data_IF_887694200067
#
_entry.id   IF_887694200067
#
_cell.length_a   1.000
_cell.length_b   1.000
_cell.length_c   1.000
_cell.angle_alpha   90.00
_cell.angle_beta   90.00
_cell.angle_gamma   90.00
#
_symmetry.space_group_name_H-M   'P 1'
#
loop_
_entity.id
_entity.type
_entity.pdbx_description
1 polymer ?
#
# COMPACT_ATOMS: atom_id res chain seq x y z
N UNK A 1 -45.52 -7.77 -33.97
CA UNK A 1 -43.85 -7.80 -33.70
C UNK A 1 -42.81 -6.63 -33.44
N UNK A 2 -42.84 -5.87 -32.30
CA UNK A 2 -41.94 -4.77 -31.95
C UNK A 2 -41.40 -5.58 -30.44
N UNK A 3 -40.24 -5.88 -30.13
CA UNK A 3 -39.30 -6.09 -29.28
C UNK A 3 -38.60 -4.86 -28.69
N UNK A 4 -39.01 -4.28 -27.57
CA UNK A 4 -38.38 -3.59 -27.30
C UNK A 4 -37.29 -4.12 -26.39
N UNK A 5 -35.92 -3.50 -27.28
CA UNK A 5 -34.42 -4.09 -26.19
C UNK A 5 -34.53 -2.85 -25.34
N UNK A 6 -34.67 -3.35 -23.65
CA UNK A 6 -33.90 -2.78 -23.18
C UNK A 6 -32.50 -2.86 -23.05
N UNK A 7 -31.38 -1.74 -23.40
CA UNK A 7 -30.31 -1.98 -22.81
C UNK A 7 -29.94 -1.57 -21.75
N UNK A 8 -29.53 -2.61 -20.65
CA UNK A 8 -28.99 -2.20 -19.20
C UNK A 8 -27.70 -1.81 -19.70
N UNK A 9 -27.64 -0.16 -19.07
CA UNK A 9 -26.14 0.19 -19.23
C UNK A 9 -25.57 -0.41 -17.59
N UNK A 10 -24.64 -1.21 -17.79
CA UNK A 10 -23.75 -1.66 -16.95
C UNK A 10 -22.69 -0.07 -17.05
N UNK A 11 -22.72 0.72 -15.57
CA UNK A 11 -21.62 1.70 -15.56
C UNK A 11 -20.22 0.67 -15.67
N UNK A 12 -20.07 1.12 -16.97
CA UNK A 12 -18.41 0.66 -17.38
C UNK A 12 -17.64 1.72 -16.54
N UNK A 13 -17.16 1.57 -15.43
CA UNK A 13 -16.22 2.26 -14.52
C UNK A 13 -16.26 1.81 -12.78
N UNK A 14 -15.38 1.42 -12.20
CA UNK A 14 -15.55 1.60 -10.93
C UNK A 14 -16.12 2.72 -9.99
N UNK A 15 -16.96 2.57 -8.94
CA UNK A 15 -17.78 3.40 -7.69
C UNK A 15 -17.24 4.55 -7.83
N UNK A 16 -17.65 6.14 -7.99
CA UNK A 16 -17.06 6.94 -7.58
C UNK A 16 -16.70 7.12 -6.25
N UNK A 17 -17.49 6.48 -5.39
CA UNK A 17 -17.31 6.95 -3.71
C UNK A 17 -16.22 6.06 -3.21
N UNK A 18 -15.55 4.98 -3.93
CA UNK A 18 -13.90 4.62 -4.03
C UNK A 18 -13.05 5.82 -3.99
N UNK A 19 -13.03 6.10 -5.19
CA UNK A 19 -12.35 6.84 -5.80
C UNK A 19 -12.10 8.16 -4.40
N UNK A 20 -12.99 8.46 -3.97
CA UNK A 20 -13.14 9.72 -3.43
C UNK A 20 -12.46 9.06 -1.69
N UNK A 21 -12.29 8.22 -1.35
CA UNK A 21 -12.12 7.93 -0.66
C UNK A 21 -10.31 7.22 -0.31
N UNK A 22 -9.76 7.44 -1.76
CA UNK A 22 -8.45 7.55 -1.77
C UNK A 22 -8.18 8.73 -3.26
N UNK A 23 -9.02 10.02 -2.80
CA UNK A 23 -8.81 10.97 -3.18
C UNK A 23 -6.75 11.61 -3.00
N UNK A 24 -6.76 11.22 -2.12
CA UNK A 24 -5.15 11.32 -1.73
C UNK A 24 -4.96 10.25 -1.13
N UNK A 25 -3.28 9.69 -1.71
CA UNK A 25 -2.80 8.56 -1.02
C UNK A 25 -2.65 8.03 0.08
N UNK A 26 -3.60 6.81 0.21
CA UNK A 26 -3.70 6.22 1.88
C UNK A 26 -2.56 6.14 2.24
N UNK A 27 -2.85 6.82 3.43
CA UNK A 27 -2.06 7.09 4.65
C UNK A 27 -2.26 5.78 6.11
N UNK A 28 -1.45 4.77 6.42
CA UNK A 28 -1.87 3.75 8.13
C UNK A 28 -0.51 3.24 7.92
N UNK A 29 -0.66 2.24 9.00
CA UNK A 29 -0.47 0.84 9.25
C UNK A 29 -0.55 -0.36 8.97
N UNK A 30 0.28 -0.92 8.34
CA UNK A 30 0.02 -2.40 8.03
C UNK A 30 1.17 -3.31 9.15
N UNK A 31 0.89 -4.77 9.33
CA UNK A 31 1.27 -5.63 10.30
C UNK A 31 2.14 -6.30 9.57
N UNK A 32 2.74 -6.45 8.38
CA UNK A 32 3.31 -7.91 7.51
C UNK A 32 4.96 -7.88 7.99
N UNK A 33 5.66 -6.02 7.90
CA UNK A 33 6.93 -5.91 7.88
C UNK A 33 7.26 -6.15 9.87
N UNK A 34 6.21 -6.34 10.86
CA UNK A 34 6.71 -6.52 12.12
C UNK A 34 5.67 -7.59 12.51
N UNK A 35 5.09 -8.37 12.15
CA UNK A 35 4.16 -9.63 12.25
C UNK A 35 3.91 -10.50 11.46
N UNK A 36 4.36 -10.47 9.85
CA UNK A 36 3.83 -11.29 9.15
C UNK A 36 2.77 -11.66 8.85
N UNK A 37 2.48 -12.53 8.83
CA UNK A 37 1.49 -13.38 8.87
C UNK A 37 0.56 -13.87 10.26
N UNK A 38 1.68 -13.36 10.87
CA UNK A 38 1.29 -13.97 12.51
C UNK A 38 0.39 -12.80 13.76
N UNK A 39 0.39 -11.37 13.22
CA UNK A 39 -0.30 -10.49 14.23
C UNK A 39 -1.30 -10.97 14.71
N UNK A 40 -1.62 -10.54 16.10
CA UNK A 40 -2.74 -10.87 16.99
C UNK A 40 -3.75 -8.98 17.22
N UNK A 41 -4.62 -9.73 17.79
CA UNK A 41 -5.94 -8.05 17.63
C UNK A 41 -5.31 -7.56 18.65
N UNK A 42 -4.66 -8.02 19.95
CA UNK A 42 -3.94 -6.73 20.84
C UNK A 42 -2.86 -5.61 20.35
N UNK A 43 -2.11 -7.15 18.83
CA UNK A 43 -1.05 -5.68 18.61
C UNK A 43 -1.32 -5.24 17.51
N UNK A 44 -2.80 -5.71 17.01
CA UNK A 44 -3.73 -4.43 15.93
C UNK A 44 -3.79 -3.21 16.57
N UNK A 45 -4.48 -3.16 18.26
CA UNK A 45 -5.19 -2.53 18.93
C UNK A 45 -4.20 -1.41 19.53
N UNK A 46 -3.04 -2.23 19.70
CA UNK A 46 -1.96 -1.20 20.13
C UNK A 46 -1.03 -0.42 19.15
N UNK A 47 -1.24 -0.89 17.85
CA UNK A 47 -0.94 0.48 16.77
C UNK A 47 -1.79 0.78 16.47
N UNK A 48 -3.20 1.01 16.46
CA UNK A 48 -4.52 1.15 16.11
C UNK A 48 -4.45 2.52 17.43
N UNK A 49 -4.50 2.39 18.44
CA UNK A 49 -4.41 3.85 19.51
C UNK A 49 -3.22 4.59 19.18
N UNK A 50 -2.08 3.71 19.38
CA UNK A 50 -1.05 4.48 18.66
C UNK A 50 -0.72 5.53 17.88
N UNK A 51 -1.38 4.96 17.12
CA UNK A 51 -1.58 5.72 15.07
C UNK A 51 -2.92 6.73 15.58
N UNK A 52 -4.06 6.25 16.07
CA UNK A 52 -5.16 7.57 16.62
C UNK A 52 -4.44 8.67 17.94
N UNK A 53 -3.91 8.32 18.63
CA UNK A 53 -3.50 9.60 19.37
C UNK A 53 -2.32 10.52 19.06
N UNK A 54 -1.00 9.82 17.89
CA UNK A 54 -0.09 10.67 17.46
C UNK A 54 0.12 11.01 16.01
N UNK A 55 -0.36 10.26 15.41
CA UNK A 55 -0.19 10.70 13.78
C UNK A 55 -2.04 10.93 12.96
N UNK A 56 -3.42 10.52 13.65
CA UNK A 56 -4.47 10.97 13.14
C UNK A 56 -4.50 12.48 12.52
N UNK A 57 -3.98 13.13 13.46
CA UNK A 57 -4.12 14.61 13.20
C UNK A 57 -3.11 14.86 11.68
N UNK A 58 -2.23 14.35 11.56
CA UNK A 58 -1.39 14.16 10.15
C UNK A 58 -1.53 13.21 8.96
N UNK A 59 -3.30 13.07 9.18
CA UNK A 59 -4.01 12.44 7.84
C UNK A 59 -3.32 10.70 8.40
N UNK A 60 -2.31 9.70 8.80
CA UNK A 60 -2.47 8.64 9.26
C UNK A 60 -3.89 8.26 9.67
N UNK A 61 -4.40 7.13 9.33
CA UNK A 61 -6.14 7.11 9.63
C UNK A 61 -6.47 5.21 9.23
N UNK A 62 -5.48 4.39 8.45
CA UNK A 62 -5.85 2.99 7.78
C UNK A 62 -4.83 2.39 8.60
N UNK A 63 -5.45 0.99 9.18
CA UNK A 63 -4.78 -0.26 9.74
C UNK A 63 -5.27 -1.52 9.22
N UNK A 64 -4.44 -1.76 8.66
CA UNK A 64 -3.93 -3.07 7.77
C UNK A 64 -3.96 -4.09 9.09
N UNK A 65 -4.50 -5.05 8.74
CA UNK A 65 -4.34 -6.51 8.84
C UNK A 65 -3.67 -7.21 7.72
N UNK A 66 -2.48 -7.61 7.72
CA UNK A 66 -2.31 -8.58 6.42
C UNK A 66 -1.92 -9.99 6.78
N UNK A 67 -1.52 -10.59 5.37
CA UNK A 67 -1.76 -11.98 5.12
C UNK A 67 -2.09 -12.83 6.40
N UNK A 68 -2.57 -14.01 5.81
CA UNK A 68 -3.61 -14.93 6.51
C UNK A 68 -3.85 -14.92 8.19
N UNK A 69 -4.55 -13.75 7.92
CA UNK A 69 -5.42 -13.31 9.50
C UNK A 69 -6.47 -14.71 9.76
N UNK A 70 -6.64 -15.79 8.68
CA UNK A 70 -7.31 -17.02 8.71
C UNK A 70 -6.87 -18.24 9.14
N UNK A 71 -5.43 -18.11 9.30
CA UNK A 71 -4.54 -19.01 9.66
C UNK A 71 -4.31 -19.41 10.97
N UNK A 72 -4.75 -20.29 11.67
CA UNK A 72 -4.67 -20.22 13.26
C UNK A 72 -2.99 -20.03 13.40
N UNK A 73 -2.17 -20.92 12.63
CA UNK A 73 -0.72 -20.85 12.84
C UNK A 73 -0.45 -20.57 11.64
N UNK A 74 0.25 -19.57 11.18
CA UNK A 74 0.85 -19.20 10.06
C UNK A 74 2.16 -18.82 9.93
N UNK A 75 3.14 -20.14 11.10
CA UNK A 75 4.45 -20.05 11.68
C UNK A 75 4.73 -18.44 12.02
N UNK A 76 6.33 -18.51 11.63
CA UNK A 76 6.91 -17.20 12.13
C UNK A 76 7.72 -16.65 11.08
N UNK A 77 8.32 -17.26 9.99
CA UNK A 77 8.97 -16.65 8.66
C UNK A 77 8.51 -17.17 7.29
N UNK A 78 8.67 -18.57 7.65
CA UNK A 78 7.70 -19.23 6.05
C UNK A 78 5.98 -19.73 6.50
N UNK A 79 5.50 -19.51 4.92
CA UNK A 79 4.05 -20.06 5.00
C UNK A 79 4.05 -21.45 5.19
N UNK A 80 3.35 -22.31 5.74
CA UNK A 80 3.47 -23.95 5.78
C UNK A 80 2.94 -24.30 4.02
N UNK A 81 3.83 -25.54 4.07
CA UNK A 81 3.11 -26.19 2.99
C UNK A 81 1.94 -26.38 2.18
N UNK A 82 1.14 -26.46 3.44
CA UNK A 82 -0.67 -26.58 3.57
C UNK A 82 -1.00 -25.82 4.55
N UNK A 83 -2.16 -24.98 4.05
CA UNK A 83 -2.65 -24.35 5.33
C UNK A 83 -3.95 -24.86 5.68
N UNK A 84 -4.43 -24.43 6.93
CA UNK A 84 -4.98 -25.15 7.81
C UNK A 84 -6.16 -23.70 7.73
N UNK A 85 -6.17 -22.84 6.81
CA UNK A 85 -7.39 -22.07 7.24
C UNK A 85 -9.00 -22.21 7.76
N UNK A 86 -9.11 -20.86 8.01
CA UNK A 86 -10.79 -20.96 9.05
C UNK A 86 -11.08 -20.81 8.06
N UNK A 87 -12.25 -21.79 7.67
CA UNK A 87 -13.38 -21.27 6.67
C UNK A 87 -14.92 -21.53 7.11
N UNK A 88 -15.83 -20.18 6.81
CA UNK A 88 -17.34 -20.52 6.71
C UNK A 88 -17.45 -21.73 6.10
N UNK A 89 -19.12 -22.51 5.89
CA UNK A 89 -19.36 -23.22 5.34
C UNK A 89 -19.38 -22.59 3.73
N UNK A 90 -19.10 -21.89 3.32
CA UNK A 90 -19.17 -21.57 2.03
C UNK A 90 -17.87 -21.18 1.61
N UNK A 91 -16.75 -21.77 2.22
CA UNK A 91 -15.87 -21.40 1.67
C UNK A 91 -14.50 -20.20 1.93
N UNK A 92 -15.39 -19.43 2.36
CA UNK A 92 -14.99 -17.98 2.28
C UNK A 92 -13.77 -18.31 4.20
N UNK A 93 -12.66 -17.36 3.87
CA UNK A 93 -11.62 -17.17 5.41
C UNK A 93 -12.68 -16.48 6.22
N UNK A 94 -12.25 -16.98 7.50
CA UNK A 94 -12.76 -16.35 8.78
C UNK A 94 -11.47 -16.09 9.63
N UNK A 95 -11.76 -14.97 10.24
CA UNK A 95 -10.65 -14.87 11.13
C UNK A 95 -10.04 -15.99 12.29
N UNK A 96 -9.04 -16.47 12.71
CA UNK A 96 -8.51 -17.26 13.61
C UNK A 96 -9.24 -16.82 14.86
N UNK A 97 -9.99 -17.65 15.48
CA UNK A 97 -10.45 -17.06 16.99
C UNK A 97 -9.50 -17.09 18.19
N UNK A 98 -8.01 -17.89 17.55
CA UNK A 98 -7.29 -17.82 18.93
C UNK A 98 -6.00 -16.62 18.56
N UNK A 99 -6.20 -15.70 17.68
CA UNK A 99 -5.42 -14.87 17.48
C UNK A 99 -6.06 -13.72 17.62
N UNK A 100 -7.30 -13.42 17.05
CA UNK A 100 -8.47 -12.80 16.99
C UNK A 100 -9.63 -13.17 18.13
N UNK A 101 -9.77 -12.99 19.89
CA UNK A 101 -10.83 -13.44 20.56
C UNK A 101 -12.15 -13.14 20.06
N UNK A 102 -11.92 -11.48 20.26
CA UNK A 102 -13.05 -10.19 19.49
C UNK A 102 -14.00 -11.33 18.26
N UNK A 103 -13.67 -12.21 17.18
CA UNK A 103 -14.00 -12.72 16.35
C UNK A 103 -14.40 -14.08 16.45
N UNK A 104 -14.06 -14.54 17.71
CA UNK A 104 -14.45 -15.70 18.33
C UNK A 104 -16.33 -16.42 17.57
N UNK A 105 -16.58 -15.40 17.11
CA UNK A 105 -18.41 -15.87 16.40
C UNK A 105 -18.22 -15.82 14.48
N UNK A 106 -16.93 -15.77 14.11
CA UNK A 106 -16.10 -15.78 13.14
C UNK A 106 -16.06 -14.35 12.05
N UNK A 107 -16.15 -13.21 12.49
CA UNK A 107 -16.34 -12.15 12.31
C UNK A 107 -15.62 -10.90 12.83
N UNK A 108 -14.65 -9.96 11.48
CA UNK A 108 -13.96 -8.62 12.40
C UNK A 108 -14.58 -7.65 12.62
N UNK A 109 -16.10 -7.49 12.52
CA UNK A 109 -16.93 -6.52 13.19
C UNK A 109 -16.74 -6.14 14.48
N UNK A 110 -16.13 -6.89 15.48
CA UNK A 110 -15.72 -6.50 16.97
C UNK A 110 -14.71 -5.48 16.79
N UNK A 111 -13.23 -5.99 16.10
CA UNK A 111 -12.40 -5.45 15.85
C UNK A 111 -12.47 -4.05 14.90
N UNK A 112 -13.17 -4.15 13.81
CA UNK A 112 -13.53 -3.01 12.99
C UNK A 112 -14.29 -2.09 13.75
N UNK A 113 -15.07 -2.28 14.51
CA UNK A 113 -15.98 -1.46 15.15
C UNK A 113 -15.04 -0.52 16.30
N UNK A 114 -14.09 -1.31 16.87
CA UNK A 114 -13.02 -0.70 17.90
C UNK A 114 -11.96 0.29 16.83
N UNK A 115 -11.71 -0.02 15.66
CA UNK A 115 -10.92 0.57 15.03
C UNK A 115 -11.83 2.05 14.50
N UNK A 116 -13.03 2.15 14.11
CA UNK A 116 -13.58 2.65 13.91
C UNK A 116 -14.01 3.44 15.13
N UNK A 117 -14.03 3.76 16.26
CA UNK A 117 -14.51 3.85 17.65
C UNK A 117 -13.09 5.17 17.72
N UNK A 118 -11.81 4.51 17.15
CA UNK A 118 -10.94 5.59 17.31
C UNK A 118 -10.49 6.27 15.99
N UNK A 119 -11.57 6.36 15.11
CA UNK A 119 -11.55 7.79 14.13
C UNK A 119 -11.01 7.02 12.89
N UNK A 120 -10.47 6.15 13.20
CA UNK A 120 -10.02 5.25 11.84
C UNK A 120 -10.73 4.43 11.01
N UNK A 121 -9.66 3.95 9.84
CA UNK A 121 -10.68 3.03 8.88
C UNK A 121 -9.41 1.54 9.11
N UNK A 122 -10.23 0.50 8.78
CA UNK A 122 -9.92 -0.95 8.98
C UNK A 122 -9.69 -1.73 7.72
N UNK A 123 -8.76 -2.51 7.53
CA UNK A 123 -8.26 -2.97 6.59
C UNK A 123 -7.80 -4.47 6.86
N UNK A 124 -8.21 -4.98 5.43
CA UNK A 124 -7.38 -6.96 5.73
C UNK A 124 -7.00 -7.00 4.43
N UNK A 125 -6.09 -7.89 3.92
CA UNK A 125 -5.32 -8.33 3.65
C UNK A 125 -6.02 -9.82 2.64
N UNK A 126 -5.65 -10.15 0.99
CA UNK A 126 -6.74 -11.06 1.07
C UNK A 126 -5.52 -11.90 -0.08
N UNK A 127 -5.55 -12.91 -0.06
CA UNK A 127 -4.93 -13.80 -1.45
C UNK A 127 -6.08 -14.04 -2.76
N UNK A 128 -5.61 -13.40 -3.78
CA UNK A 128 -6.36 -14.00 -5.03
C UNK A 128 -6.71 -15.34 -4.98
N UNK A 129 -7.89 -15.66 -5.25
CA UNK A 129 -8.41 -16.83 -5.67
C UNK A 129 -9.56 -17.32 -4.41
N UNK A 130 -9.62 -19.06 -4.07
CA UNK A 130 -10.49 -19.78 -3.43
C UNK A 130 -9.28 -20.52 -2.63
N UNK A 131 -9.70 -20.79 -1.72
CA UNK A 131 -8.97 -21.76 -0.45
C UNK A 131 -9.15 -23.11 -0.96
N UNK A 132 -7.35 -23.64 -1.14
CA UNK A 132 -7.35 -25.06 -1.20
C UNK A 132 -8.68 -26.37 -0.68
N UNK A 133 -8.33 -25.78 0.76
CA UNK A 133 -9.27 -26.58 1.78
C UNK A 133 -10.43 -26.39 1.09
N UNK A 134 -11.38 -25.40 0.28
CA UNK A 134 -12.65 -24.90 0.52
C UNK A 134 -12.96 -25.96 -0.99
N UNK A 135 -11.89 -25.85 -2.06
CA UNK A 135 -11.66 -26.43 -3.42
C UNK A 135 -11.85 -27.98 -2.73
N UNK A 136 -10.81 -28.79 -2.29
CA UNK A 136 -10.83 -30.05 -1.73
C UNK A 136 -12.01 -30.85 -0.64
N UNK A 137 -12.94 -30.05 0.06
CA UNK A 137 -13.92 -30.25 0.35
C UNK A 137 -15.21 -30.20 -0.54
N UNK A 138 -15.52 -29.63 -1.86
CA UNK A 138 -16.07 -28.96 -2.13
C UNK A 138 -17.12 -28.25 -1.60
N UNK A 139 -16.98 -27.11 -1.05
CA UNK A 139 -17.97 -26.56 -0.15
C UNK A 139 -18.78 -25.42 -1.27
N UNK A 140 -19.73 -25.14 -0.63
CA UNK A 140 -20.86 -24.76 -2.06
C UNK A 140 -20.31 -23.22 -2.07
N UNK A 141 -20.49 -22.66 -2.83
CA UNK A 141 -20.53 -21.05 -3.47
C UNK A 141 -22.00 -20.53 -3.15
N UNK A 142 -21.84 -19.72 -1.97
CA UNK A 142 -22.99 -18.95 -1.11
C UNK A 142 -23.98 -17.79 -2.82
N UNK A 143 -25.63 -19.08 -2.54
CA UNK A 143 -26.12 -18.30 -3.47
C UNK A 143 -26.24 -18.93 -5.20
N UNK A 144 -25.44 -19.56 -5.17
CA UNK A 144 -25.26 -20.62 -6.44
C UNK A 144 -25.73 -22.14 -6.05
N UNK A 145 -25.90 -23.24 -7.27
CA UNK A 145 -26.01 -24.58 -7.01
C UNK A 145 -24.51 -24.85 -7.40
N UNK A 146 -23.43 -24.45 -7.65
CA UNK A 146 -22.21 -25.28 -7.95
C UNK A 146 -21.29 -24.95 -6.56
N UNK A 147 -20.00 -25.70 -6.57
CA UNK A 147 -19.09 -25.92 -5.45
C UNK A 147 -18.06 -24.92 -6.01
N UNK A 148 -17.21 -24.68 -4.55
CA UNK A 148 -15.67 -24.19 -5.01
C UNK A 148 -14.31 -24.80 -6.00
N UNK A 149 -15.00 -26.60 -6.10
CA UNK A 149 -14.26 -26.72 -6.87
C UNK A 149 -14.47 -26.62 -8.35
N UNK A 150 -15.86 -26.32 -8.92
CA UNK A 150 -16.56 -26.13 -9.69
C UNK A 150 -15.87 -25.00 -10.41
N UNK A 151 -15.29 -23.87 -9.64
CA UNK A 151 -15.13 -22.52 -10.35
C UNK A 151 -13.75 -22.67 -9.88
N UNK A 152 -12.93 -23.49 -9.13
CA UNK A 152 -11.43 -23.71 -9.28
C UNK A 152 -10.53 -23.50 -10.51
N UNK A 153 -9.12 -22.97 -10.88
CA UNK A 153 -8.18 -22.87 -11.45
C UNK A 153 -7.26 -23.44 -11.10
N UNK A 154 -6.78 -24.71 -11.48
CA UNK A 154 -5.42 -25.54 -10.59
C UNK A 154 -4.47 -25.03 -11.34
N UNK A 155 -4.48 -24.58 -12.71
CA UNK A 155 -3.37 -24.03 -13.64
C UNK A 155 -3.02 -22.67 -12.83
N UNK A 156 -3.69 -22.16 -12.38
CA UNK A 156 -3.50 -20.26 -11.57
C UNK A 156 -3.21 -20.99 -10.19
N UNK A 157 -2.32 -21.06 -10.03
CA UNK A 157 -0.98 -21.08 -8.70
C UNK A 157 -0.60 -19.93 -8.50
N UNK A 158 -0.63 -19.40 -7.48
CA UNK A 158 0.09 -18.58 -6.47
C UNK A 158 1.80 -19.04 -6.32
N UNK A 159 2.62 -18.71 -6.76
CA UNK A 159 4.57 -19.35 -7.08
C UNK A 159 5.09 -19.31 -5.71
N UNK A 160 4.63 -18.65 -4.44
CA UNK A 160 5.25 -18.59 -2.99
C UNK A 160 3.97 -19.07 -1.76
N UNK A 161 3.00 -18.26 -1.88
CA UNK A 161 1.98 -18.99 -1.07
C UNK A 161 1.18 -20.27 -1.54
N UNK A 162 1.00 -21.42 -0.57
CA UNK A 162 -0.28 -22.70 -0.86
C UNK A 162 -1.47 -22.68 -0.59
N UNK A 163 -1.80 -20.96 -0.13
CA UNK A 163 -3.11 -21.19 0.52
C UNK A 163 -4.32 -21.38 -0.59
N UNK A 164 -4.61 -20.72 -1.62
CA UNK A 164 -5.62 -20.47 -2.66
C UNK A 164 -4.88 -21.26 -4.22
N UNK A 165 -5.86 -21.41 -4.76
CA UNK A 165 -6.20 -21.76 -6.38
C UNK A 165 -6.81 -20.45 -7.22
N UNK A 166 -6.99 -20.13 -8.05
CA UNK A 166 -7.33 -19.02 -9.15
C UNK A 166 -8.65 -19.46 -8.83
N UNK A 167 -9.40 -18.33 -9.34
CA UNK A 167 -10.85 -18.76 -9.70
C UNK A 167 -11.29 -18.36 -11.12
N UNK A 168 -11.80 -19.19 -11.70
CA UNK A 168 -12.47 -19.07 -13.32
C UNK A 168 -13.36 -18.31 -12.98
N UNK A 169 -13.91 -17.02 -13.18
CA UNK A 169 -14.27 -16.00 -13.16
C UNK A 169 -15.19 -16.17 -14.28
N UNK A 170 -15.30 -17.16 -15.41
CA UNK A 170 -16.09 -17.20 -16.58
C UNK A 170 -16.86 -18.06 -16.50
N UNK A 171 -16.60 -19.40 -15.38
CA UNK A 171 -17.71 -20.44 -14.78
C UNK A 171 -19.35 -19.70 -13.92
N UNK A 172 -19.89 -20.27 -14.14
CA UNK A 172 -20.85 -19.92 -12.99
C UNK A 172 -20.69 -20.14 -11.91
N UNK A 173 -20.88 -18.80 -10.76
CA UNK A 173 -20.47 -19.09 -9.55
C UNK A 173 -19.00 -18.43 -9.46
N UNK A 174 -18.14 -18.34 -10.54
CA UNK A 174 -16.61 -17.69 -10.31
C UNK A 174 -16.80 -16.27 -9.66
N UNK A 175 -18.02 -15.42 -10.57
CA UNK A 175 -18.19 -13.94 -9.85
C UNK A 175 -18.56 -14.03 -8.64
N UNK A 176 -20.25 -14.78 -8.38
CA UNK A 176 -20.34 -15.28 -7.10
C UNK A 176 -19.87 -15.38 -5.94
N UNK A 177 -18.84 -16.08 -5.97
CA UNK A 177 -17.96 -16.41 -4.73
C UNK A 177 -16.93 -14.90 -4.69
N UNK A 178 -16.22 -14.28 -5.36
CA UNK A 178 -15.96 -13.27 -4.61
C UNK A 178 -17.15 -11.97 -4.61
N UNK A 179 -18.49 -12.01 -5.15
CA UNK A 179 -19.54 -11.08 -4.75
C UNK A 179 -19.64 -11.59 -3.24
N UNK A 180 -20.08 -12.70 -2.88
CA UNK A 180 -20.22 -13.13 -1.81
C UNK A 180 -18.79 -12.99 -0.40
N UNK A 181 -17.59 -13.08 -0.56
CA UNK A 181 -16.63 -12.58 -0.39
C UNK A 181 -16.50 -11.15 0.14
N UNK A 182 -17.25 -10.31 -1.04
CA UNK A 182 -16.58 -8.85 -0.47
C UNK A 182 -17.83 -8.39 0.40
N UNK A 183 -19.03 -8.96 0.49
CA UNK A 183 -20.13 -8.82 0.94
C UNK A 183 -19.78 -8.92 2.68
N UNK A 184 -19.50 -10.53 2.49
CA UNK A 184 -18.97 -10.12 4.15
C UNK A 184 -18.14 -9.60 4.67
N UNK A 185 -17.26 -8.85 3.86
CA UNK A 185 -15.94 -7.92 4.07
C UNK A 185 -17.01 -6.68 4.88
N UNK A 186 -17.83 -6.59 3.17
CA UNK A 186 -18.69 -5.02 3.82
C UNK A 186 -19.53 -5.09 5.17
N UNK A 187 -20.27 -6.22 5.34
CA UNK A 187 -20.76 -6.69 6.72
C UNK A 187 -19.71 -6.65 8.10
N UNK A 188 -18.37 -7.03 8.01
CA UNK A 188 -17.88 -6.72 8.65
C UNK A 188 -17.15 -5.15 9.40
N UNK A 189 -17.50 -4.05 8.30
CA UNK A 189 -16.96 -2.74 8.19
C UNK A 189 -15.60 -2.70 7.60
N UNK A 190 -15.36 -3.49 6.76
CA UNK A 190 -13.97 -3.27 6.35
C UNK A 190 -13.98 -2.51 5.24
N UNK A 191 -12.90 -1.24 5.18
CA UNK A 191 -12.96 0.31 4.15
C UNK A 191 -11.47 -0.17 3.11
N UNK A 192 -10.89 -1.10 3.76
CA UNK A 192 -9.51 -1.68 2.59
C UNK A 192 -8.99 -2.39 2.47
N UNK A 193 -8.80 -3.00 1.11
CA UNK A 193 -8.68 -4.51 1.05
C UNK A 193 -7.56 -4.67 -0.15
N UNK A 194 -6.69 -5.44 0.61
CA UNK A 194 -5.00 -5.17 0.00
C UNK A 194 -4.97 -7.20 -0.56
N UNK A 195 -5.48 -6.91 -2.15
CA UNK A 195 -5.38 -8.26 -2.48
C UNK A 195 -4.34 -8.06 -3.12
N UNK A 196 -3.46 -9.79 -3.23
CA UNK A 196 -2.40 -10.43 -3.12
C UNK A 196 -2.36 -11.25 -4.49
N UNK A 197 -1.19 -11.48 -4.78
CA UNK A 197 -1.11 -12.45 -5.68
C UNK A 197 -1.54 -12.45 -7.61
N UNK A 198 -1.86 -10.87 -7.60
CA UNK A 198 -2.31 -10.24 -8.84
C UNK A 198 -1.49 -9.83 -9.75
N UNK A 199 -0.09 -9.10 -9.05
CA UNK A 199 0.37 -8.16 -10.28
C UNK A 199 1.73 -8.83 -10.72
N UNK A 200 2.40 -10.07 -10.42
CA UNK A 200 3.42 -10.73 -10.89
C UNK A 200 2.95 -11.40 -12.35
N UNK A 201 3.68 -11.36 -12.97
CA UNK A 201 3.37 -11.72 -14.48
C UNK A 201 3.12 -13.22 -14.38
N UNK A 202 1.98 -14.05 -15.19
CA UNK A 202 1.38 -12.65 -16.05
C UNK A 202 0.17 -12.03 -14.75
N UNK A 203 -0.48 -10.80 -15.05
CA UNK A 203 -1.37 -10.32 -14.27
C UNK A 203 -2.47 -10.69 -14.37
N UNK A 204 -3.17 -10.64 -12.97
CA UNK A 204 -4.37 -11.55 -13.01
C UNK A 204 -5.43 -10.83 -13.26
N UNK A 205 -5.88 -10.17 -14.71
CA UNK A 205 -6.43 -9.15 -15.17
C UNK A 205 -7.92 -9.38 -14.65
N UNK A 206 -8.49 -10.68 -15.24
CA UNK A 206 -9.77 -11.39 -14.87
C UNK A 206 -10.11 -11.03 -13.39
N UNK A 207 -9.37 -11.66 -12.60
CA UNK A 207 -10.04 -11.74 -11.19
C UNK A 207 -9.76 -10.48 -10.59
N UNK A 208 -8.95 -9.16 -10.80
CA UNK A 208 -8.38 -8.16 -10.06
C UNK A 208 -10.01 -8.05 -10.90
N UNK A 209 -10.31 -7.62 -12.05
CA UNK A 209 -11.91 -7.12 -12.21
C UNK A 209 -13.03 -7.54 -11.71
N UNK A 210 -12.72 -8.36 -11.23
CA UNK A 210 -14.01 -9.67 -10.57
C UNK A 210 -13.95 -9.14 -9.14
N UNK A 211 -13.00 -9.01 -7.81
CA UNK A 211 -12.78 -8.29 -7.09
C UNK A 211 -13.29 -6.71 -7.26
N UNK A 212 -12.86 -6.57 -7.72
CA UNK A 212 -12.95 -4.63 -7.57
C UNK A 212 -14.69 -4.68 -8.26
N UNK A 213 -15.32 -5.21 -9.18
CA UNK A 213 -16.68 -5.55 -9.26
C UNK A 213 -18.09 -5.54 -7.69
N UNK A 214 -17.23 -6.73 -7.61
CA UNK A 214 -17.97 -7.32 -5.97
C UNK A 214 -17.66 -6.13 -5.15
N UNK A 215 -16.49 -5.87 -5.00
CA UNK A 215 -16.82 -4.34 -4.04
C UNK A 215 -17.63 -3.51 -4.71
N UNK A 216 -17.91 -2.92 -5.44
CA UNK A 216 -19.15 -2.06 -5.97
C UNK A 216 -20.28 -2.49 -5.71
N UNK A 217 -20.64 -4.35 -5.70
CA UNK A 217 -21.48 -4.67 -5.57
C UNK A 217 -22.19 -4.87 -4.24
N UNK A 218 -21.08 -4.90 -3.28
CA UNK A 218 -21.24 -4.96 -1.72
C UNK A 218 -22.11 -3.89 -1.21
N UNK A 219 -22.04 -2.95 -2.02
CA UNK A 219 -22.86 -1.67 -1.36
C UNK A 219 -21.62 -1.22 -0.23
N UNK A 220 -20.81 -1.14 0.16
CA UNK A 220 -20.00 -0.54 0.99
C UNK A 220 -18.61 -0.29 0.20
N UNK A 221 -18.30 1.23 0.27
CA UNK A 221 -17.06 1.70 -0.68
C UNK A 221 -16.13 1.35 0.11
N UNK A 222 -15.01 0.04 -0.53
CA UNK A 222 -13.65 -0.19 -0.13
C UNK A 222 -12.41 0.43 -0.88
N UNK A 223 -11.56 0.79 -0.22
CA UNK A 223 -10.27 1.02 -1.52
C UNK A 223 -9.38 -0.60 -1.35
N UNK A 224 -9.46 -0.48 -2.92
CA UNK A 224 -8.70 -1.58 -3.15
C UNK A 224 -7.17 -1.27 -3.81
N UNK A 225 -6.02 -2.33 -3.04
CA UNK A 225 -4.80 -1.94 -3.13
C UNK A 225 -4.49 -3.49 -4.16
N UNK A 226 -3.06 -3.73 -4.91
CA UNK A 226 -2.85 -4.52 -5.29
C UNK A 226 -1.66 -5.27 -5.29
N UNK A 227 -1.29 -6.16 -5.47
CA UNK A 227 0.41 -6.53 -4.77
C UNK A 227 0.23 -8.20 -5.40
N UNK A 228 1.66 -8.53 -5.24
CA UNK A 228 2.85 -7.79 -5.09
C UNK A 228 3.10 -7.51 -6.51
N UNK A 229 4.40 -6.17 -6.77
CA UNK A 229 4.49 -6.00 -7.98
C UNK A 229 5.31 -6.45 -8.54
N UNK A 230 5.79 -7.22 -9.65
CA UNK A 230 7.14 -7.10 -10.27
C UNK A 230 7.09 -6.88 -11.86
N UNK A 231 7.83 -6.60 -12.03
CA UNK A 231 8.26 -5.98 -13.56
C UNK A 231 6.85 -5.07 -14.14
N UNK A 232 6.61 -4.27 -13.26
CA UNK A 232 5.17 -3.85 -13.65
C UNK A 232 5.38 -2.74 -14.70
N UNK A 233 4.19 -2.97 -15.38
CA UNK A 233 4.68 -2.73 -16.87
C UNK A 233 3.51 -1.12 -17.41
N UNK A 234 3.62 -0.59 -17.62
CA UNK A 234 2.84 1.09 -17.98
C UNK A 234 2.27 0.59 -19.00
N UNK A 235 1.62 -0.47 -19.24
CA UNK A 235 0.76 -1.11 -20.32
C UNK A 235 -0.56 -1.48 -20.01
N UNK A 236 -0.67 -1.53 -18.60
CA UNK A 236 -1.66 -1.94 -17.33
C UNK A 236 -2.09 -1.16 -17.15
N UNK A 237 -1.64 0.33 -17.15
CA UNK A 237 -2.23 1.58 -16.33
C UNK A 237 -3.07 1.98 -16.57
N UNK A 238 -3.90 2.28 -17.40
CA UNK A 238 -5.20 2.57 -17.76
C UNK A 238 -6.61 1.57 -17.09
N UNK A 239 -6.16 0.15 -17.42
CA UNK A 239 -7.04 -1.41 -16.14
C UNK A 239 -6.77 -0.84 -15.07
N UNK A 240 -5.50 -0.43 -14.35
CA UNK A 240 -5.69 -0.47 -13.12
C UNK A 240 -6.26 0.66 -12.38
N UNK A 241 -5.90 2.04 -13.41
CA UNK A 241 -7.01 2.93 -13.00
C UNK A 241 -8.63 2.59 -13.17
N UNK A 242 -9.38 1.79 -14.03
CA UNK A 242 -10.50 1.26 -14.02
C UNK A 242 -10.67 0.71 -12.66
N UNK A 243 -9.76 0.03 -11.86
CA UNK A 243 -10.45 -1.24 -11.12
C UNK A 243 -9.79 -0.99 -9.74
N UNK A 244 -8.55 -0.49 -9.71
CA UNK A 244 -8.10 -0.27 -8.15
C UNK A 244 -7.53 1.38 -8.00
N UNK A 245 -7.39 1.47 -6.28
CA UNK A 245 -7.10 2.97 -6.06
C UNK A 245 -5.33 3.04 -5.97
N UNK A 246 -4.98 1.81 -5.60
CA UNK A 246 -3.56 1.44 -5.49
C UNK A 246 -2.88 0.21 -6.03
N UNK A 247 -1.25 -0.02 -6.64
CA UNK A 247 -0.70 -0.97 -6.94
C UNK A 247 0.62 -1.10 -7.23
N UNK A 248 1.10 -1.84 -6.18
CA UNK A 248 2.10 -2.02 -5.82
C UNK A 248 3.38 -2.35 -7.48
N UNK A 249 4.48 -1.02 -7.55
CA UNK A 249 5.68 -0.83 -8.71
C UNK A 249 6.62 -1.59 -8.00
N UNK A 250 6.69 -2.54 -7.02
CA UNK A 250 7.82 -3.08 -6.74
C UNK A 250 7.48 -4.21 -6.21
N UNK A 251 8.26 -5.71 -5.92
CA UNK A 251 8.08 -6.45 -5.05
C UNK A 251 8.73 -6.41 -3.40
N UNK A 252 8.49 -7.16 -2.64
CA UNK A 252 8.47 -6.06 -1.32
C UNK A 252 9.75 -5.74 -0.83
N UNK A 253 9.44 -4.75 -0.72
CA UNK A 253 10.37 -3.04 -0.16
C UNK A 253 10.94 -3.98 1.48
N UNK A 254 11.93 -3.73 1.81
CA UNK A 254 12.78 -3.72 3.12
C UNK A 254 13.56 -2.58 3.08
N UNK A 255 14.41 -2.91 4.86
CA UNK A 255 15.10 -1.81 4.99
C UNK A 255 16.39 -1.91 4.36
N UNK A 256 16.79 -2.23 2.75
CA UNK A 256 17.88 -2.47 2.45
C UNK A 256 18.16 -1.34 1.16
N UNK A 257 19.35 -0.57 1.52
CA UNK A 257 19.56 0.65 0.52
C UNK A 257 19.57 0.21 -1.18
N UNK A 258 20.06 -1.02 -1.37
CA UNK A 258 19.77 -1.77 -2.92
C UNK A 258 18.52 -1.77 -3.13
N UNK A 259 17.59 -2.05 -2.68
CA UNK A 259 16.48 -1.69 -3.02
C UNK A 259 15.67 -0.49 -2.89
N UNK A 260 16.26 0.74 -1.84
CA UNK A 260 15.73 1.80 -1.71
C UNK A 260 15.62 2.26 -2.99
N UNK A 261 17.47 2.25 -3.65
CA UNK A 261 17.80 2.92 -4.70
C UNK A 261 17.61 2.91 -5.87
N UNK A 262 16.93 1.12 -6.58
CA UNK A 262 15.56 1.22 -7.35
C UNK A 262 14.51 1.67 -7.00
N UNK A 263 13.94 1.47 -5.96
CA UNK A 263 12.94 2.89 -6.10
C UNK A 263 13.14 4.01 -6.92
N UNK A 264 13.90 4.46 -7.09
CA UNK A 264 14.09 5.91 -7.65
C UNK A 264 13.75 5.79 -9.08
N UNK A 265 14.27 4.55 -9.82
CA UNK A 265 13.59 4.33 -10.85
C UNK A 265 12.20 3.82 -11.46
N UNK A 266 11.75 3.05 -10.28
CA UNK A 266 10.19 3.02 -10.30
C UNK A 266 9.56 4.33 -10.23
N UNK A 267 9.80 5.21 -9.40
CA UNK A 267 9.25 6.31 -9.19
C UNK A 267 9.42 7.43 -10.02
N UNK A 268 10.38 6.86 -10.63
CA UNK A 268 10.70 8.31 -12.27
C UNK A 268 9.75 8.04 -13.19
N UNK A 269 9.73 6.44 -13.28
CA UNK A 269 8.85 6.09 -14.78
C UNK A 269 7.37 6.45 -14.33
N UNK A 270 6.23 6.19 -12.26
CA UNK A 270 5.66 6.17 -12.23
C UNK A 270 4.52 7.30 -11.73
N UNK A 271 5.84 8.41 -10.97
CA UNK A 271 5.32 9.56 -10.61
C UNK A 271 4.75 10.59 -11.93
N UNK A 272 4.92 10.80 -12.68
CA UNK A 272 3.79 11.72 -13.70
C UNK A 272 2.21 10.87 -13.93
N UNK A 273 2.44 9.72 -13.76
CA UNK A 273 1.07 8.72 -14.09
C UNK A 273 0.25 9.19 -12.98
N UNK A 274 0.70 9.61 -11.37
CA UNK A 274 -0.27 9.56 -10.07
C UNK A 274 -1.33 10.62 -10.28
N UNK A 275 -2.69 9.98 -10.08
CA UNK A 275 -3.86 11.58 -9.87
C UNK A 275 -4.57 10.72 -9.00
N UNK A 276 -5.60 11.20 -8.41
CA UNK A 276 -6.65 11.39 -7.36
C UNK A 276 -7.51 10.00 -7.34
N UNK A 277 -7.27 9.03 -6.55
CA UNK A 277 -8.07 7.64 -6.77
C UNK A 277 -6.89 6.74 -7.69
N UNK A 278 -6.13 6.84 -8.15
CA UNK A 278 -5.37 6.27 -8.60
C UNK A 278 -3.89 6.29 -8.29
N UNK A 279 -3.20 5.49 -7.60
CA UNK A 279 -1.70 5.19 -6.90
C UNK A 279 -0.77 4.32 -7.48
N UNK A 280 0.33 4.66 -7.84
CA UNK A 280 1.39 3.49 -7.93
C UNK A 280 1.94 3.54 -6.68
N UNK A 281 1.99 2.21 -5.93
CA UNK A 281 2.50 2.16 -4.59
C UNK A 281 3.99 1.26 -5.00
N UNK A 282 4.73 2.42 -3.88
CA UNK A 282 6.44 1.76 -4.00
C UNK A 282 6.61 1.05 -2.06
N UNK A 283 5.15 0.32 -1.48
CA UNK A 283 5.48 -0.11 -1.01
C UNK A 283 5.36 0.12 0.47
N UNK A 284 4.99 -0.54 1.56
CA UNK A 284 5.13 -0.31 2.89
C UNK A 284 6.51 0.38 3.35
N UNK A 285 6.28 0.88 4.74
CA UNK A 285 7.81 1.95 5.17
C UNK A 285 8.04 0.94 5.96
N UNK A 286 9.26 0.38 5.91
CA UNK A 286 10.47 -0.63 6.99
C UNK A 286 10.96 0.16 8.04
N UNK A 287 9.72 1.13 8.47
CA UNK A 287 10.76 1.58 9.45
C UNK A 287 10.35 1.41 11.36
N UNK A 288 11.55 1.95 12.38
CA UNK A 288 11.27 1.61 13.49
C UNK A 288 11.45 0.42 14.00
N UNK A 289 10.77 -0.60 14.67
CA UNK A 289 10.99 -1.60 15.15
C UNK A 289 9.89 -2.69 13.82
N UNK A 290 10.78 -3.79 13.67
CA UNK A 290 10.51 -4.74 12.58
C UNK A 290 10.75 -6.02 12.69
N UNK A 291 10.37 -7.25 11.95
CA UNK A 291 10.92 -8.44 11.79
C UNK A 291 10.63 -9.30 13.53
N UNK A 292 9.64 -9.02 13.98
CA UNK A 292 9.38 -8.87 15.75
C UNK A 292 9.22 -11.10 15.29
N UNK A 293 8.02 -10.77 13.98
CA UNK A 293 7.77 -12.55 13.50
C UNK A 293 8.12 -12.41 11.73
N UNK A 294 8.67 -12.02 11.27
CA UNK A 294 8.24 -11.53 9.64
C UNK A 294 9.27 -12.29 9.10
N UNK A 295 8.94 -12.48 7.71
CA UNK A 295 9.14 -13.37 6.64
C UNK A 295 10.81 -12.91 6.69
N UNK A 296 11.21 -11.88 6.54
CA UNK A 296 12.96 -10.78 6.10
C UNK A 296 12.92 -10.57 7.48
N UNK A 297 14.31 -11.70 8.25
CA UNK A 297 15.10 -10.93 9.07
C UNK A 297 14.36 -11.78 10.28
N UNK A 298 15.16 -10.83 11.26
CA UNK A 298 14.62 -11.24 12.49
C UNK A 298 14.25 -9.92 13.24
N UNK A 299 13.79 -9.62 14.76
CA UNK A 299 14.02 -8.73 15.38
C UNK A 299 14.75 -7.58 15.55
N UNK A 300 14.57 -6.45 15.40
CA UNK A 300 15.11 -5.18 14.57
C UNK A 300 14.64 -3.73 14.85
N UNK A 301 15.60 -2.74 14.68
CA UNK A 301 15.26 -1.73 14.43
C UNK A 301 15.76 -1.26 12.98
N UNK A 302 15.02 -0.84 12.47
CA UNK A 302 15.19 -0.27 10.64
C UNK A 302 16.31 -0.41 10.31
N UNK A 303 17.11 -1.41 9.68
CA UNK A 303 18.54 -0.77 9.20
C UNK A 303 19.50 0.45 7.99
N UNK A 304 17.90 1.14 8.00
CA UNK A 304 18.06 2.27 7.29
C UNK A 304 18.31 3.74 8.26
N UNK A 305 19.81 3.89 7.86
CA UNK A 305 20.13 5.33 9.02
C UNK A 305 19.10 6.41 9.07
N UNK A 306 19.03 7.72 9.48
CA UNK A 306 17.77 8.36 9.52
C UNK A 306 18.11 9.23 8.11
N UNK A 307 19.54 9.88 7.49
CA UNK A 307 19.54 9.83 6.35
C UNK A 307 18.71 9.11 5.28
N UNK A 308 19.00 7.88 5.32
CA UNK A 308 18.62 6.96 4.55
C UNK A 308 16.42 7.30 4.35
N UNK A 309 16.21 6.75 5.62
CA UNK A 309 14.54 7.20 6.35
C UNK A 309 14.08 8.79 5.86
N UNK A 310 14.65 9.47 5.99
CA UNK A 310 14.55 10.86 4.98
C UNK A 310 14.54 10.52 3.45
N UNK A 311 15.69 10.15 3.11
CA UNK A 311 15.56 10.07 1.89
C UNK A 311 14.04 9.25 1.54
N UNK A 312 13.65 8.08 2.06
CA UNK A 312 13.15 6.82 1.42
C UNK A 312 11.50 7.80 1.78
N UNK A 313 11.22 8.80 3.20
CA UNK A 313 9.89 9.56 2.98
C UNK A 313 9.91 10.41 2.31
N UNK A 314 10.69 11.42 1.98
CA UNK A 314 11.09 12.60 0.74
C UNK A 314 10.66 12.14 -1.11
N UNK A 315 11.35 10.88 -0.99
CA UNK A 315 11.10 9.94 -2.55
C UNK A 315 9.31 9.42 -2.36
N UNK A 316 8.88 8.81 -1.26
CA UNK A 316 7.48 8.07 -1.52
C UNK A 316 6.38 9.46 -1.44
N UNK A 317 6.82 10.72 -0.69
CA UNK A 317 6.07 11.83 -0.78
C UNK A 317 6.18 12.38 -2.08
N UNK A 318 7.00 12.73 -2.68
CA UNK A 318 7.30 12.97 -4.16
C UNK A 318 6.63 12.29 -5.32
N UNK A 319 6.71 11.03 -5.06
CA UNK A 319 6.05 9.91 -5.94
C UNK A 319 4.73 10.05 -5.31
N UNK A 320 3.98 10.39 -4.37
CA UNK A 320 2.65 10.47 -4.32
C UNK A 320 2.48 8.63 -3.69
N UNK A 321 3.38 7.77 -3.10
CA UNK A 321 2.79 6.76 -2.85
C UNK A 321 2.01 6.67 -1.57
N UNK A 322 1.36 5.82 -1.66
CA UNK A 322 0.23 5.25 -0.10
C UNK A 322 1.69 5.02 0.77
N UNK A 323 1.23 5.77 2.12
CA UNK A 323 2.19 5.47 3.19
C UNK A 323 1.81 4.44 4.02
N UNK A 324 2.11 3.22 3.96
CA UNK A 324 2.27 2.16 5.17
C UNK A 324 3.11 2.30 6.13
N UNK A 325 3.03 2.38 7.16
CA UNK A 325 4.37 2.40 8.23
C UNK A 325 3.89 0.92 8.87
N UNK A 326 5.15 -0.20 8.68
CA UNK A 326 5.57 -1.46 8.47
C UNK A 326 6.19 -1.59 9.81
N UNK A 327 6.60 -1.10 10.68
CA UNK A 327 6.96 -1.23 12.15
C UNK A 327 6.12 -1.46 12.99
N UNK A 328 6.20 -1.79 14.54
CA UNK A 328 5.50 -2.03 15.40
C UNK A 328 5.64 -0.24 16.42
N UNK A 329 4.63 0.74 15.93
CA UNK A 329 4.68 1.64 16.41
C UNK A 329 4.63 2.46 17.59
N UNK A 330 4.35 1.30 18.54
CA UNK A 330 4.37 1.66 20.61
C UNK A 330 6.25 1.78 20.40
N UNK A 331 6.67 0.89 19.75
CA UNK A 331 8.13 0.33 20.39
C UNK A 331 9.11 1.37 19.26
N UNK A 332 8.48 2.40 17.79
CA UNK A 332 9.52 3.02 17.26
C UNK A 332 9.91 4.13 17.81
N UNK A 333 11.31 4.58 17.75
CA UNK A 333 12.50 5.30 18.55
C UNK A 333 11.47 6.82 17.80
N UNK A 334 11.94 7.67 19.08
CA UNK A 334 10.91 9.19 18.68
C UNK A 334 12.30 9.71 17.48
N UNK A 335 12.77 10.01 17.04
CA UNK A 335 13.48 10.80 16.04
C UNK A 335 12.67 10.44 14.81
N UNK A 336 12.72 8.80 14.36
CA UNK A 336 11.60 8.21 13.57
C UNK A 336 10.45 8.38 13.41
N UNK A 337 9.70 8.56 14.43
CA UNK A 337 8.21 8.96 14.65
C UNK A 337 8.31 10.66 14.23
N UNK A 338 9.52 11.42 14.75
CA UNK A 338 9.49 12.82 13.94
C UNK A 338 9.33 12.86 12.59
N UNK A 339 9.97 11.90 11.81
CA UNK A 339 9.67 12.25 10.81
C UNK A 339 8.51 11.77 10.08
N UNK A 340 7.29 11.14 10.90
CA UNK A 340 6.32 11.03 10.09
C UNK A 340 4.93 12.32 10.52
N UNK A 341 5.47 13.45 11.15
CA UNK A 341 4.48 14.40 11.32
C UNK A 341 4.96 15.71 10.91
N UNK A 342 5.92 15.66 9.71
CA UNK A 342 6.56 17.26 9.07
C UNK A 342 5.39 17.71 8.15
N UNK A 343 4.38 18.29 8.46
CA UNK A 343 3.27 18.79 7.91
C UNK A 343 3.47 18.82 6.02
N UNK A 344 5.06 19.84 6.18
CA UNK A 344 5.50 20.45 5.13
C UNK A 344 5.70 19.06 3.97
N UNK A 345 6.59 18.25 4.45
CA UNK A 345 6.53 17.39 3.40
C UNK A 345 5.58 16.56 3.12
N UNK A 346 4.93 15.98 4.07
CA UNK A 346 3.29 15.54 4.12
C UNK A 346 2.63 16.12 2.99
N UNK A 347 2.50 17.32 3.06
CA UNK A 347 1.67 18.26 1.66
C UNK A 347 2.21 17.59 0.43
N UNK A 348 3.49 17.15 0.36
CA UNK A 348 3.97 16.98 -0.94
C UNK A 348 2.98 15.61 -1.56
N UNK A 349 2.13 14.88 -0.29
CA UNK A 349 1.29 13.91 -1.40
C UNK A 349 0.18 14.59 -1.97
N UNK A 350 0.23 15.92 -2.16
CA UNK A 350 -0.97 16.57 -2.35
C UNK A 350 -0.31 17.58 -3.62
N UNK A 351 0.61 17.19 -4.20
CA UNK A 351 1.67 18.00 -4.85
C UNK A 351 1.42 18.02 -6.11
N UNK A 352 1.68 18.78 -7.46
CA UNK A 352 1.78 18.60 -8.70
C UNK A 352 3.06 18.47 -9.30
N UNK A 353 2.88 18.12 -10.42
CA UNK A 353 4.30 18.01 -11.58
C UNK A 353 5.06 17.50 -10.51
N UNK A 354 5.07 16.58 -10.39
CA UNK A 354 6.00 15.37 -9.50
C UNK A 354 6.42 14.79 -10.33
N UNK A 355 8.07 15.36 -10.76
CA UNK A 355 9.15 14.54 -11.29
C UNK A 355 10.47 14.22 -11.27
N UNK A 356 11.16 13.56 -11.59
CA UNK A 356 13.02 13.17 -11.45
C UNK A 356 13.30 14.38 -12.80
N UNK A 357 14.38 15.24 -12.82
CA UNK A 357 14.96 16.48 -13.69
C UNK A 357 16.22 16.31 -13.54
N UNK A 358 16.80 15.87 -13.03
CA UNK A 358 18.21 15.53 -13.56
C UNK A 358 18.52 14.11 -12.19
N UNK A 359 19.29 13.35 -13.56
CA UNK A 359 19.87 11.98 -13.12
C UNK A 359 21.32 11.91 -13.43
N UNK A 360 22.47 12.45 -13.06
CA UNK A 360 23.64 12.30 -13.52
C UNK A 360 24.66 11.64 -12.14
N UNK A 361 24.69 10.21 -12.87
CA UNK A 361 25.55 9.07 -11.73
C UNK A 361 24.73 9.36 -10.79
N UNK A 362 24.86 9.22 -9.45
CA UNK A 362 24.45 8.96 -7.89
C UNK A 362 23.36 10.10 -7.60
N UNK A 363 24.06 11.42 -8.39
CA UNK A 363 23.16 12.99 -8.44
C UNK A 363 21.64 12.66 -8.79
N UNK A 364 20.38 12.93 -8.11
CA UNK A 364 19.13 13.06 -8.57
C UNK A 364 18.62 14.37 -7.97
N UNK A 365 17.70 14.58 -9.16
CA UNK A 365 17.04 16.25 -8.36
C UNK A 365 15.48 15.51 -8.90
N UNK A 366 14.61 15.89 -7.99
CA UNK A 366 13.17 15.98 -8.33
C UNK A 366 12.40 17.25 -7.63
N UNK A 367 11.82 17.34 -8.91
CA UNK A 367 10.81 18.93 -8.40
C UNK A 367 9.48 18.33 -8.05
N UNK A 368 8.59 19.27 -7.47
CA UNK A 368 7.24 19.56 -7.23
C UNK A 368 6.48 20.75 -7.18
N UNK A 369 5.28 21.29 -6.84
CA UNK A 369 4.63 22.74 -6.61
C UNK A 369 3.23 22.18 -5.55
N UNK A 370 3.48 22.70 -4.70
CA UNK A 370 1.98 22.46 -3.44
C UNK A 370 2.02 23.92 -3.37
N UNK A 371 0.46 24.04 -3.43
CA UNK A 371 -0.47 25.12 -3.06
C UNK A 371 0.65 26.56 -4.41
N UNK A 372 1.27 26.38 -5.31
CA UNK A 372 1.94 27.12 -5.74
C UNK A 372 3.61 27.49 -5.28
N UNK A 373 3.82 26.98 -4.29
CA UNK A 373 5.00 26.77 -3.74
C UNK A 373 5.94 25.80 -4.77
N UNK A 374 7.32 26.42 -5.06
CA UNK A 374 8.22 25.18 -5.53
C UNK A 374 8.99 24.52 -4.46
N UNK A 375 9.32 23.23 -4.82
CA UNK A 375 9.68 22.28 -4.12
C UNK A 375 11.19 21.42 -5.34
N UNK A 376 12.05 21.57 -4.39
CA UNK A 376 13.71 20.25 -5.13
C UNK A 376 13.94 19.59 -3.87
N UNK A 377 13.92 18.49 -4.11
CA UNK A 377 14.86 17.31 -3.76
C UNK A 377 16.06 16.63 -4.51
N UNK A 378 17.42 17.18 -3.78
CA UNK A 378 18.19 16.72 -3.73
C UNK A 378 19.20 15.63 -2.95
N UNK A 379 19.07 14.27 -3.79
CA UNK A 379 19.16 13.70 -3.27
C UNK A 379 20.50 13.14 -3.85
N UNK A 380 21.41 12.41 -2.96
CA UNK A 380 22.90 11.99 -3.53
C UNK A 380 23.02 10.13 -3.04
N UNK A 381 22.77 9.33 -4.20
CA UNK A 381 23.16 8.05 -3.72
C UNK A 381 24.66 7.70 -3.61
N UNK A 382 25.32 8.45 -3.31
CA UNK A 382 27.05 8.28 -3.20
C UNK A 382 26.92 7.41 -1.35
N UNK A 383 28.06 6.97 -1.44
CA UNK A 383 28.36 5.96 -0.09
C UNK A 383 29.58 7.36 1.05
N UNK A 384 29.61 8.40 0.15
CA UNK A 384 29.78 9.28 0.84
C UNK A 384 29.20 11.06 0.83
N UNK A 385 29.57 11.86 1.99
CA UNK A 385 28.59 12.96 1.67
C UNK A 385 29.34 13.70 0.45
N UNK A 386 28.39 14.62 -0.38
CA UNK A 386 28.40 15.02 -1.16
C UNK A 386 28.02 16.92 -1.82
N UNK A 387 29.52 17.65 -1.72
CA UNK A 387 29.29 19.45 -2.39
C UNK A 387 28.38 18.92 -3.32
N UNK A 388 27.40 19.99 -3.55
CA UNK A 388 26.44 20.44 -4.32
C UNK A 388 26.27 21.73 -4.43
N UNK A 389 26.48 22.24 -5.93
CA UNK A 389 26.05 23.77 -6.12
C UNK A 389 24.60 23.59 -6.99
N UNK A 390 23.89 23.86 -6.13
CA UNK A 390 22.66 24.00 -7.09
C UNK A 390 22.25 25.60 -7.83
N UNK A 391 22.41 25.21 -8.98
CA UNK A 391 21.79 26.59 -9.68
C UNK A 391 20.84 26.61 -9.90
N UNK A 392 20.29 27.85 -9.69
CA UNK A 392 18.56 28.60 -9.48
C UNK A 392 18.28 28.34 -10.69
N UNK A 393 18.94 28.76 -12.11
CA UNK A 393 18.10 29.14 -13.24
C UNK A 393 18.38 27.49 -14.01
N UNK A 394 19.01 26.21 -13.27
CA UNK A 394 18.99 25.20 -13.98
C UNK A 394 18.12 24.53 -13.71
N UNK A 395 17.53 24.71 -11.91
CA UNK A 395 16.29 24.56 -11.66
C UNK A 395 15.20 25.19 -11.88
N UNK A 396 14.80 25.95 -13.09
CA UNK A 396 13.78 26.44 -12.95
C UNK A 396 13.41 27.56 -12.30
N UNK A 397 14.45 27.94 -11.56
CA UNK A 397 13.97 28.95 -9.89
C UNK A 397 14.96 29.80 -9.74
N UNK A 398 15.10 30.87 -11.33
CA UNK A 398 16.49 31.92 -11.43
C UNK A 398 15.86 33.67 -10.51
N UNK A 399 14.53 33.53 -10.72
CA UNK A 399 13.56 34.43 -9.79
C UNK A 399 13.75 34.43 -8.31
N UNK A 400 13.92 32.81 -7.91
CA UNK A 400 13.60 32.40 -6.37
C UNK A 400 14.31 33.53 -5.40
N UNK A 401 13.97 33.93 -4.62
CA UNK A 401 14.12 34.96 -3.30
C UNK A 401 14.59 34.09 -2.02
N UNK A 402 14.20 33.01 -1.69
CA UNK A 402 14.30 32.53 -0.09
C UNK A 402 14.26 30.84 -0.95
N UNK A 403 15.16 30.05 0.30
CA UNK A 403 15.57 28.59 -0.09
C UNK A 403 15.31 28.10 1.23
N UNK A 404 14.74 27.39 1.53
CA UNK A 404 14.58 26.41 3.08
C UNK A 404 14.55 25.15 2.79
N UNK A 405 15.51 24.34 4.08
CA UNK A 405 15.40 23.38 4.33
C UNK A 405 14.33 22.76 5.09
N UNK A 406 13.87 21.84 4.59
CA UNK A 406 12.20 21.46 4.62
C UNK A 406 12.06 20.03 6.11
N UNK A 407 13.45 19.53 5.80
CA UNK A 407 13.72 19.09 7.28
C UNK A 407 14.18 19.74 8.50
N UNK A 408 15.06 20.49 8.52
CA UNK A 408 15.46 21.34 9.49
C UNK A 408 14.49 22.26 9.81
N UNK A 409 13.96 23.08 8.90
CA UNK A 409 13.49 24.64 8.61
C UNK A 409 14.92 25.57 8.39
N UNK A 410 16.01 24.91 8.48
CA UNK A 410 16.65 25.89 8.15
C UNK A 410 16.85 26.59 6.80
N UNK A 411 16.91 28.10 6.86
CA UNK A 411 16.94 28.71 5.86
C UNK A 411 18.19 28.82 5.05
N UNK A 412 18.59 28.47 3.89
CA UNK A 412 19.65 28.44 3.29
C UNK A 412 20.44 29.88 2.29
N UNK A 413 21.64 29.65 2.78
CA UNK A 413 21.80 31.14 1.40
C UNK A 413 21.62 30.89 0.07
N UNK A 414 21.53 32.26 -0.52
CA UNK A 414 21.22 32.38 -1.63
C UNK A 414 22.60 32.61 -2.10
N UNK A 415 23.55 32.20 -3.01
CA UNK A 415 25.10 32.66 -2.85
C UNK A 415 25.24 32.87 -4.49
N UNK A 416 24.90 34.48 -4.97
CA UNK A 416 25.02 34.60 -6.23
C UNK A 416 23.33 33.97 -7.17
N UNK A 417 23.85 33.32 -7.86
CA UNK A 417 22.62 32.59 -8.51
C UNK A 417 22.19 31.00 -8.10
N UNK A 418 22.89 30.16 -6.97
CA UNK A 418 22.79 29.01 -5.94
C UNK A 418 22.87 28.88 -4.98
N UNK A 419 21.76 27.76 -4.29
CA UNK A 419 22.13 27.49 -2.72
C UNK A 419 23.37 26.41 -2.60
N UNK A 420 24.02 26.39 -2.08
CA UNK A 420 25.24 25.40 -1.80
C UNK A 420 24.79 24.55 -0.55
N UNK A 421 25.04 23.21 -0.98
CA UNK A 421 24.79 22.43 0.14
C UNK A 421 25.45 20.90 -0.35
N UNK A 422 25.76 20.76 1.11
CA UNK A 422 25.82 19.34 1.42
C UNK A 422 25.25 18.27 1.59
N UNK A 423 25.02 17.55 0.84
CA UNK A 423 24.28 16.12 1.15
C UNK A 423 24.68 15.09 1.57
N UNK A 424 24.42 14.54 2.58
CA UNK A 424 24.95 12.94 3.42
C UNK A 424 24.78 12.11 2.19
N UNK A 425 25.66 10.85 2.44
CA UNK A 425 25.46 10.00 1.64
C UNK A 425 24.23 9.25 1.56
N UNK A 426 23.78 9.16 0.75
CA UNK A 426 22.43 8.17 0.51
C UNK A 426 21.21 9.18 1.14
N UNK A 427 21.76 10.28 1.24
CA UNK A 427 20.88 11.40 1.74
C UNK A 427 20.41 12.53 1.03
N UNK A 428 19.14 13.43 1.47
CA UNK A 428 18.16 14.46 0.52
C UNK A 428 18.24 15.74 1.43
N UNK A 429 18.50 16.47 0.48
CA UNK A 429 18.21 18.17 0.92
C UNK A 429 17.05 18.67 0.01
N UNK A 430 15.64 18.47 0.65
CA UNK A 430 14.36 18.91 0.07
C UNK A 430 14.44 20.37 0.67
N UNK A 431 14.36 21.30 -0.18
CA UNK A 431 14.32 22.79 -0.73
C UNK A 431 12.81 23.21 -0.88
N UNK A 432 12.45 23.93 -0.22
CA UNK A 432 11.10 24.92 -0.42
C UNK A 432 11.88 26.25 -1.29
N UNK A 433 10.86 26.79 -2.19
CA UNK A 433 11.63 27.67 -2.66
C UNK A 433 10.42 28.96 -2.89
N UNK A 434 10.52 30.22 -1.94
CA UNK A 434 9.15 31.55 -2.34
C UNK A 434 10.21 32.46 -3.28
#
# INVERSE_FOLDING_TARGET
MSASETASAHPTGMNPERRVRAERPPMGWNSWDCFGGSVTEAEVLANAEYLADNLRGYGWNTVVVDIQWYEPDPGTHDYREASDAVLDDWGRPLPAPGRFPSAAGGSFRPLADRVHALGLRFGVHLMRGVPRRAVERALPVLGTEVTCADIADETRLCPWNPDNVGVDVTRPGGQEYYDSLMALLAEWGVDFVKLDDVLYPPVESAEIAAVSRAIDRSGRPMVLSLSPGRELSLAHLEEFRDVAQMWRISDDFWDDWAQLREQFQRAARWAPHQRPGAWADADMLPLGRIGIRAHVGGDRLSRFTLDEQRTLLTLWCLLRSPLMFGGHLPDTPDDTLALLTNDTVLSLLGGEGSREIVRDGDLVVWEASVAGRAFRAVFWLGDEPRDYRAHLAGLGLADAARAEDVWTGEELPIEGAAVPLTVPAHGVRLIAFD
#
